data_IF_912292886619
#
_entry.id   IF_912292886619
#
_cell.length_a   1.000
_cell.length_b   1.000
_cell.length_c   1.000
_cell.angle_alpha   90.00
_cell.angle_beta   90.00
_cell.angle_gamma   90.00
#
_symmetry.space_group_name_H-M   'P 1'
#
loop_
_entity.id
_entity.type
_entity.pdbx_description
1 polymer ?
#
# COMPACT_ATOMS: atom_id res chain seq x y z
N UNK A 1 1.22 3.01 -27.52
CA UNK A 1 1.75 1.60 -28.37
C UNK A 1 3.51 1.81 -27.40
N UNK A 2 3.99 0.86 -26.57
CA UNK A 2 5.22 0.62 -26.05
C UNK A 2 5.78 -0.66 -26.67
N UNK A 3 6.90 -0.49 -27.45
CA UNK A 3 7.86 -1.60 -27.94
C UNK A 3 7.20 -3.18 -27.22
N UNK A 4 6.49 -3.79 -27.97
CA UNK A 4 6.70 -5.21 -27.13
C UNK A 4 8.00 -5.88 -27.95
N UNK A 5 8.90 -6.30 -27.34
CA UNK A 5 10.07 -7.59 -27.72
C UNK A 5 8.50 -8.95 -28.45
N UNK A 6 8.81 -9.80 -29.56
CA UNK A 6 8.05 -9.90 -30.06
C UNK A 6 8.34 -11.82 -29.34
N UNK A 7 8.73 -12.09 -28.30
CA UNK A 7 9.65 -13.40 -28.16
C UNK A 7 9.61 -13.76 -26.71
N UNK A 8 8.81 -13.24 -25.59
CA UNK A 8 8.53 -13.69 -24.70
C UNK A 8 7.44 -14.17 -24.44
N UNK A 9 7.63 -15.86 -24.65
CA UNK A 9 6.69 -17.12 -24.31
C UNK A 9 5.70 -16.70 -23.34
N UNK A 10 6.12 -16.14 -22.15
CA UNK A 10 4.90 -16.25 -20.57
C UNK A 10 4.26 -15.17 -21.09
N UNK A 11 4.76 -13.65 -21.70
CA UNK A 11 3.57 -12.71 -21.84
C UNK A 11 2.78 -13.48 -23.21
N UNK A 12 3.25 -14.31 -23.92
CA UNK A 12 2.08 -14.64 -25.01
C UNK A 12 0.84 -15.27 -24.29
N UNK A 13 1.17 -16.58 -23.11
CA UNK A 13 0.61 -16.80 -22.49
C UNK A 13 -0.63 -15.87 -21.87
N UNK A 14 0.07 -15.13 -21.25
CA UNK A 14 -0.75 -14.14 -19.71
C UNK A 14 -1.71 -13.16 -20.74
N UNK A 15 -1.45 -12.45 -21.80
CA UNK A 15 -2.30 -12.20 -22.47
C UNK A 15 -3.71 -12.84 -23.32
N UNK A 16 -3.65 -13.38 -23.62
CA UNK A 16 -4.72 -14.78 -23.62
C UNK A 16 -5.69 -15.25 -22.46
N UNK A 17 -5.05 -15.01 -21.31
CA UNK A 17 -5.94 -15.15 -20.37
C UNK A 17 -7.10 -14.00 -19.82
N UNK A 18 -8.41 -14.45 -19.54
CA UNK A 18 -9.71 -13.75 -19.57
C UNK A 18 -9.33 -12.49 -18.31
N UNK A 19 -9.48 -11.47 -18.86
CA UNK A 19 -9.53 -10.26 -17.74
C UNK A 19 -9.18 -10.44 -16.36
N UNK A 20 -10.34 -11.06 -16.09
CA UNK A 20 -10.52 -11.52 -14.32
C UNK A 20 -9.29 -12.27 -13.55
N UNK A 21 -9.10 -13.27 -14.61
CA UNK A 21 -7.97 -14.51 -14.52
C UNK A 21 -6.86 -13.86 -14.64
N UNK A 22 -6.45 -12.90 -15.40
CA UNK A 22 -5.57 -12.13 -15.49
C UNK A 22 -4.81 -11.16 -14.61
N UNK A 23 -5.99 -10.44 -13.39
CA UNK A 23 -6.08 -9.56 -12.98
C UNK A 23 -5.47 -10.61 -11.25
N UNK A 24 -6.05 -12.01 -11.55
CA UNK A 24 -5.98 -12.63 -10.54
C UNK A 24 -4.66 -13.34 -9.84
N UNK A 25 -4.31 -13.48 -11.43
CA UNK A 25 -2.53 -13.94 -11.66
C UNK A 25 -1.14 -13.19 -11.55
N UNK A 26 -1.60 -11.53 -11.99
CA UNK A 26 -0.89 -10.92 -11.76
C UNK A 26 -0.35 -10.33 -10.64
N UNK A 27 -1.66 -10.46 -9.27
CA UNK A 27 -1.26 -10.53 -8.15
C UNK A 27 -1.68 -11.51 -7.39
N UNK A 28 -0.49 -12.37 -7.20
CA UNK A 28 -0.66 -13.29 -5.97
C UNK A 28 -0.29 -13.28 -4.61
N UNK A 29 0.19 -11.75 -4.41
CA UNK A 29 -0.11 -11.47 -3.21
C UNK A 29 -0.96 -10.89 -2.36
N UNK A 30 -1.70 -10.62 -2.74
CA UNK A 30 -3.29 -9.84 -3.16
C UNK A 30 -4.37 -10.49 -2.96
N UNK A 31 -4.18 -11.85 -3.57
CA UNK A 31 -5.20 -13.28 -3.75
C UNK A 31 -4.63 -14.10 -2.21
N UNK A 32 -3.59 -14.07 -2.56
CA UNK A 32 -3.15 -15.05 -0.97
C UNK A 32 -3.31 -14.07 0.27
N UNK A 33 -3.09 -13.58 -0.01
CA UNK A 33 -3.93 -12.23 1.72
C UNK A 33 -5.40 -12.25 1.78
N UNK A 34 -5.93 -12.07 0.64
CA UNK A 34 -7.26 -11.78 0.53
C UNK A 34 -7.78 -13.58 1.43
N UNK A 35 -7.52 -14.82 0.58
CA UNK A 35 -7.61 -15.77 0.62
C UNK A 35 -7.59 -16.32 2.62
N UNK A 36 -6.25 -16.27 2.77
CA UNK A 36 -5.77 -15.63 4.56
C UNK A 36 -7.06 -15.14 5.01
N UNK A 37 -6.93 -14.02 4.69
CA UNK A 37 -8.25 -12.75 5.66
C UNK A 37 -9.73 -13.45 5.42
N UNK A 38 -9.86 -13.79 4.38
CA UNK A 38 -11.19 -14.60 4.54
C UNK A 38 -11.39 -15.79 5.38
N UNK A 39 -10.33 -16.63 5.30
CA UNK A 39 -10.15 -17.40 6.54
C UNK A 39 -10.18 -17.41 8.06
N UNK A 40 -9.17 -16.26 8.30
CA UNK A 40 -8.95 -15.84 9.40
C UNK A 40 -10.80 -15.08 10.04
N UNK A 41 -11.40 -14.71 9.22
CA UNK A 41 -12.60 -14.07 9.81
C UNK A 41 -13.38 -15.45 10.12
N UNK A 42 -13.81 -16.15 9.20
CA UNK A 42 -14.46 -17.26 9.42
C UNK A 42 -14.11 -18.32 10.81
N UNK A 43 -12.75 -18.11 11.34
CA UNK A 43 -12.40 -18.82 12.34
C UNK A 43 -12.40 -18.34 13.59
N UNK A 44 -12.28 -16.68 13.48
CA UNK A 44 -12.71 -15.54 14.38
C UNK A 44 -13.83 -15.93 15.39
N UNK A 45 -13.85 -15.93 16.66
CA UNK A 45 -15.23 -16.15 17.30
C UNK A 45 -16.35 -15.32 17.00
N UNK A 46 -17.15 -16.02 17.03
CA UNK A 46 -18.29 -15.20 16.79
C UNK A 46 -19.17 -14.68 18.22
N UNK A 47 -18.39 -14.66 18.95
CA UNK A 47 -19.06 -13.86 20.26
C UNK A 47 -17.98 -12.54 20.20
N UNK A 48 -17.55 -12.34 19.35
CA UNK A 48 -16.81 -10.95 19.03
C UNK A 48 -17.66 -9.73 17.95
N UNK A 49 -17.87 -8.81 18.32
CA UNK A 49 -18.66 -8.00 17.71
C UNK A 49 -18.27 -8.11 16.02
N UNK A 50 -19.23 -7.92 14.98
CA UNK A 50 -19.42 -8.27 13.50
C UNK A 50 -17.98 -7.15 13.20
N UNK A 51 -18.06 -5.98 13.69
CA UNK A 51 -16.92 -5.30 13.06
C UNK A 51 -15.68 -5.59 13.71
N UNK A 52 -15.56 -5.97 14.93
CA UNK A 52 -14.22 -6.09 15.40
C UNK A 52 -13.67 -7.18 14.46
N UNK A 53 -14.65 -8.30 14.35
CA UNK A 53 -14.15 -9.39 13.41
C UNK A 53 -13.34 -8.70 12.01
N UNK A 54 -14.59 -8.04 11.39
CA UNK A 54 -14.10 -7.06 10.31
C UNK A 54 -12.68 -6.33 10.04
N UNK A 55 -12.52 -5.77 11.30
CA UNK A 55 -11.35 -5.04 11.67
C UNK A 55 -9.68 -5.85 11.86
N UNK A 56 -10.26 -7.25 12.43
CA UNK A 56 -9.19 -8.53 12.80
C UNK A 56 -8.88 -8.58 11.64
N UNK A 57 -9.63 -8.92 10.27
CA UNK A 57 -9.59 -9.94 9.12
C UNK A 57 -8.92 -8.91 8.26
N UNK A 58 -9.41 -7.44 8.02
CA UNK A 58 -8.63 -6.51 7.24
C UNK A 58 -7.28 -6.59 7.98
N UNK A 59 -6.70 -6.26 9.55
CA UNK A 59 -5.75 -5.98 10.09
C UNK A 59 -4.82 -7.15 9.17
N UNK A 60 -5.09 -8.69 9.46
CA UNK A 60 -4.73 -9.83 9.24
C UNK A 60 -3.85 -9.87 7.36
N UNK A 61 -5.47 -9.24 6.92
CA UNK A 61 -5.05 -8.93 5.34
C UNK A 61 -3.86 -7.87 4.77
N UNK A 62 -3.63 -7.31 5.68
CA UNK A 62 -3.49 -5.68 5.97
C UNK A 62 -1.86 -6.06 6.08
N UNK A 63 -1.55 -7.06 6.93
CA UNK A 63 -0.17 -7.06 7.51
C UNK A 63 0.22 -8.62 6.18
N UNK A 64 0.02 -9.10 5.85
CA UNK A 64 0.22 -9.93 5.50
C UNK A 64 0.51 -10.24 4.25
N UNK A 65 -0.32 -8.86 3.61
CA UNK A 65 0.40 -8.20 2.23
C UNK A 65 1.05 -7.23 2.40
N UNK A 66 1.93 -6.32 3.46
CA UNK A 66 2.52 -5.81 3.76
C UNK A 66 4.27 -6.84 3.59
N UNK A 67 4.05 -8.12 4.33
CA UNK A 67 5.21 -8.85 4.69
C UNK A 67 5.18 -9.89 3.27
N UNK A 68 4.62 -10.03 2.70
CA UNK A 68 4.36 -10.42 1.04
C UNK A 68 5.67 -9.05 0.15
N UNK A 69 5.07 -7.74 0.19
CA UNK A 69 5.42 -6.94 -0.79
C UNK A 69 6.68 -7.11 -0.27
N UNK A 70 7.29 -6.55 1.27
CA UNK A 70 8.53 -6.80 1.98
C UNK A 70 9.31 -7.84 1.57
N UNK A 71 8.74 -8.73 1.81
CA UNK A 71 10.18 -10.19 1.00
C UNK A 71 10.11 -10.39 -0.19
N UNK A 72 9.08 -9.56 -1.32
CA UNK A 72 9.35 -9.61 -2.76
C UNK A 72 10.42 -8.44 -2.70
N UNK A 73 10.53 -7.21 -2.39
CA UNK A 73 11.14 -5.96 -2.46
C UNK A 73 12.59 -6.48 -1.84
N UNK A 74 13.20 -7.17 -1.28
CA UNK A 74 14.31 -7.64 -0.37
C UNK A 74 14.81 -9.24 -1.70
N UNK A 75 14.12 -9.90 -1.98
CA UNK A 75 14.68 -10.52 -3.20
C UNK A 75 14.43 -10.04 -4.24
N UNK A 76 14.04 -9.18 -4.70
CA UNK A 76 14.63 -8.73 -5.55
C UNK A 76 15.63 -8.02 -5.88
N UNK A 77 15.93 -7.39 -4.68
CA UNK A 77 17.50 -6.29 -4.73
C UNK A 77 18.63 -7.35 -4.66
N UNK A 78 18.33 -9.18 -4.20
CA UNK A 78 19.26 -9.81 -4.81
C UNK A 78 19.72 -10.16 -6.15
N UNK A 79 18.78 -10.06 -7.07
CA UNK A 79 18.50 -10.50 -8.15
C UNK A 79 18.78 -9.37 -9.60
N UNK A 80 18.68 -8.09 -9.05
CA UNK A 80 19.35 -6.76 -9.62
C UNK A 80 17.88 -6.95 -11.17
N UNK A 81 16.42 -7.82 -10.75
CA UNK A 81 15.51 -7.97 -11.98
C UNK A 81 14.30 -6.63 -12.01
N UNK A 82 14.84 -5.56 -11.18
CA UNK A 82 13.84 -5.05 -10.68
C UNK A 82 12.65 -4.32 -12.22
N UNK A 83 13.26 -4.61 -12.93
CA UNK A 83 12.67 -3.74 -14.02
C UNK A 83 11.23 -4.71 -14.41
N UNK A 84 11.82 -6.06 -14.71
CA UNK A 84 10.62 -6.81 -15.13
C UNK A 84 10.04 -6.97 -14.41
N UNK A 85 9.85 -6.99 -12.94
CA UNK A 85 8.91 -7.46 -11.44
C UNK A 85 7.78 -6.34 -11.69
N UNK A 86 8.84 -4.94 -11.23
CA UNK A 86 7.98 -3.84 -11.53
C UNK A 86 6.43 -3.42 -12.78
N UNK A 87 7.27 -4.20 -13.75
CA UNK A 87 6.25 -4.06 -15.41
C UNK A 87 5.23 -4.75 -15.03
N UNK A 88 5.68 -6.53 -14.84
CA UNK A 88 4.53 -7.34 -14.73
C UNK A 88 3.54 -6.90 -13.44
N UNK A 89 4.06 -6.47 -12.32
CA UNK A 89 3.21 -5.94 -10.88
C UNK A 89 2.28 -5.13 -11.59
N UNK A 90 2.31 -4.21 -12.57
CA UNK A 90 1.81 -3.22 -13.30
C UNK A 90 -0.28 -3.42 -12.90
N UNK A 91 -0.43 -3.01 -11.62
CA UNK A 91 -1.56 -3.15 -10.50
C UNK A 91 -2.41 -1.28 -11.06
N UNK A 92 -2.21 -0.69 -12.17
CA UNK A 92 -2.23 1.01 -11.80
C UNK A 92 -3.38 1.36 -11.77
N UNK A 93 -3.50 2.76 -10.32
CA UNK A 93 -4.77 3.01 -10.44
C UNK A 93 -5.52 2.07 -9.63
N UNK A 94 -5.98 1.15 -9.97
CA UNK A 94 -7.42 -0.07 -9.29
C UNK A 94 -6.53 -0.53 -7.81
N UNK A 95 -6.07 -0.90 -7.68
CA UNK A 95 -5.45 -1.59 -6.33
C UNK A 95 -5.31 -0.27 -5.62
N UNK A 96 -4.44 0.96 -6.05
CA UNK A 96 -4.20 1.98 -5.12
C UNK A 96 -5.94 2.52 -4.66
N UNK A 97 -6.71 2.57 -5.59
CA UNK A 97 -8.22 3.33 -5.34
C UNK A 97 -8.65 2.12 -4.27
N UNK A 98 -8.29 0.65 -4.25
CA UNK A 98 -8.87 -0.29 -3.53
C UNK A 98 -8.53 -0.29 -2.20
N UNK A 99 -7.53 -0.13 -2.12
CA UNK A 99 -6.75 -0.38 -0.87
C UNK A 99 -6.52 0.95 0.03
N UNK A 100 -6.54 2.13 -0.59
CA UNK A 100 -6.91 3.25 -0.01
C UNK A 100 -8.35 3.57 0.17
N UNK A 101 -9.41 2.84 -0.60
CA UNK A 101 -10.86 3.06 -0.10
C UNK A 101 -11.13 1.93 1.00
N UNK A 102 -10.39 0.92 1.52
CA UNK A 102 -10.58 -0.36 1.82
C UNK A 102 -10.06 -0.02 3.31
N UNK A 103 -8.85 0.97 3.02
CA UNK A 103 -8.46 1.43 4.34
C UNK A 103 -8.85 2.64 5.13
N UNK A 104 -9.17 3.58 4.16
CA UNK A 104 -10.14 4.79 4.39
C UNK A 104 -11.03 4.19 5.45
N UNK A 105 -12.31 3.16 5.00
CA UNK A 105 -13.19 2.55 5.50
C UNK A 105 -13.11 2.26 6.57
N UNK A 106 -11.99 1.13 6.77
CA UNK A 106 -11.44 0.63 8.08
C UNK A 106 -10.77 1.61 9.04
N UNK A 107 -10.12 2.56 8.83
CA UNK A 107 -9.54 3.55 9.34
C UNK A 107 -11.14 4.38 10.35
N UNK A 108 -12.27 4.55 9.42
CA UNK A 108 -13.51 5.47 9.85
C UNK A 108 -13.73 4.65 11.32
N UNK A 109 -14.01 3.13 10.62
CA UNK A 109 -14.62 1.93 11.44
C UNK A 109 -14.18 1.73 12.27
N UNK A 110 -12.54 1.85 12.42
CA UNK A 110 -11.49 1.92 14.07
C UNK A 110 -12.28 2.88 14.90
N UNK A 111 -12.23 4.40 14.29
CA UNK A 111 -12.35 5.78 14.87
C UNK A 111 -14.02 5.32 15.92
N UNK A 112 -14.78 5.22 14.89
CA UNK A 112 -16.28 4.99 15.33
C UNK A 112 -16.53 3.83 16.13
N UNK A 113 -15.93 2.42 16.24
CA UNK A 113 -15.39 1.68 17.37
C UNK A 113 -14.89 2.57 18.60
N UNK A 114 -14.08 3.11 18.44
CA UNK A 114 -13.27 3.61 19.79
C UNK A 114 -13.88 4.79 20.28
N UNK A 115 -14.92 5.40 19.75
CA UNK A 115 -15.70 6.88 20.64
C UNK A 115 -17.03 6.11 20.90
N UNK A 116 -17.12 4.64 20.36
CA UNK A 116 -18.50 3.79 21.34
C UNK A 116 -17.83 2.56 22.31
N UNK A 117 -16.50 2.98 22.53
CA UNK A 117 -15.76 1.92 23.54
C UNK A 117 -15.96 2.99 24.92
N UNK A 118 -16.26 2.09 26.21
CA UNK A 118 -15.98 2.75 27.45
C UNK A 118 -14.63 3.28 27.64
N UNK A 119 -14.37 4.58 28.40
CA UNK A 119 -12.92 5.35 28.39
C UNK A 119 -11.65 4.51 29.11
N UNK A 120 -11.72 3.34 29.27
CA UNK A 120 -10.90 1.90 29.52
C UNK A 120 -10.63 0.89 28.63
N UNK A 121 -11.07 0.69 27.53
CA UNK A 121 -11.02 -0.65 26.63
C UNK A 121 -9.75 -0.27 25.96
N UNK A 122 -8.88 -0.74 26.87
CA UNK A 122 -7.02 -0.73 26.22
C UNK A 122 -7.29 -1.38 25.01
N UNK A 123 -8.01 -3.08 24.71
CA UNK A 123 -8.34 -3.51 23.89
C UNK A 123 -8.70 -2.88 22.03
N UNK A 124 -10.01 -2.18 22.12
CA UNK A 124 -10.34 -1.66 21.33
C UNK A 124 -9.78 -0.45 20.70
N UNK A 125 -8.56 0.43 21.44
CA UNK A 125 -7.74 1.37 21.13
C UNK A 125 -6.56 0.68 20.55
N UNK A 126 -6.17 -0.17 20.99
CA UNK A 126 -4.85 -1.14 20.52
C UNK A 126 -5.44 -1.48 19.31
N UNK A 127 -6.59 -1.89 18.87
CA UNK A 127 -7.14 -2.70 17.34
C UNK A 127 -7.08 -1.50 16.22
N UNK A 128 -7.69 -0.24 16.93
CA UNK A 128 -7.75 1.06 16.27
C UNK A 128 -6.69 1.85 15.59
N UNK A 129 -5.76 1.75 16.54
CA UNK A 129 -4.58 1.97 15.98
C UNK A 129 -3.65 0.95 15.52
N UNK A 130 -3.76 0.05 15.40
CA UNK A 130 -2.89 -1.11 14.73
C UNK A 130 -4.20 -0.79 13.20
N UNK A 131 -5.14 -0.63 13.09
CA UNK A 131 -5.86 -0.66 11.78
C UNK A 131 -5.41 0.49 11.17
N UNK A 132 -5.21 2.01 12.13
CA UNK A 132 -5.13 2.58 10.95
C UNK A 132 -3.50 3.14 10.73
N UNK A 133 -2.27 2.57 11.69
CA UNK A 133 -1.16 2.25 11.28
C UNK A 133 -0.93 1.04 9.85
N UNK A 134 -1.39 0.37 9.83
CA UNK A 134 -1.31 -0.91 9.06
C UNK A 134 -2.10 -0.28 7.51
N UNK A 135 -3.20 0.47 7.72
CA UNK A 135 -3.85 0.72 6.19
C UNK A 135 -3.04 2.01 5.74
N UNK A 136 -2.76 2.98 6.92
CA UNK A 136 -2.19 3.89 6.62
C UNK A 136 -0.35 3.45 5.46
N UNK A 137 0.49 2.06 6.04
CA UNK A 137 1.62 2.11 5.77
C UNK A 137 0.94 1.09 4.39
N UNK A 138 0.06 0.31 3.72
CA UNK A 138 -0.30 -0.49 3.33
C UNK A 138 -0.91 0.62 1.69
N UNK A 139 -0.98 1.54 2.20
CA UNK A 139 -1.54 2.64 1.16
C UNK A 139 -0.49 3.21 0.43
N UNK A 140 0.93 3.76 1.62
CA UNK A 140 1.74 4.13 1.10
C UNK A 140 3.06 3.30 0.62
N UNK A 141 2.63 1.78 0.61
CA UNK A 141 3.89 0.82 0.30
C UNK A 141 3.52 0.62 -1.42
N UNK A 142 1.57 0.82 -1.36
CA UNK A 142 1.20 0.51 -2.61
C UNK A 142 1.07 1.70 -3.91
N UNK A 143 1.41 2.90 -2.86
CA UNK A 143 2.24 3.89 -3.87
C UNK A 143 3.46 4.04 -4.29
N UNK A 144 4.21 2.95 -3.62
CA UNK A 144 5.60 3.43 -3.67
C UNK A 144 5.92 2.05 -5.70
N UNK A 145 5.23 0.79 -4.72
CA UNK A 145 5.01 -0.20 -6.23
C UNK A 145 4.21 0.50 -7.13
N UNK A 146 3.60 1.56 -7.12
CA UNK A 146 3.10 2.50 -8.31
C UNK A 146 4.17 3.15 -9.09
N UNK A 147 4.93 3.73 -7.97
CA UNK A 147 5.77 4.25 -8.64
C UNK A 147 6.84 4.10 -9.14
N UNK A 148 7.74 2.68 -8.66
CA UNK A 148 8.26 1.78 -9.61
C UNK A 148 8.12 1.29 -10.64
N UNK A 149 6.98 0.96 -10.98
CA UNK A 149 5.61 1.14 -12.46
C UNK A 149 5.90 1.39 -12.98
N UNK A 150 5.67 3.24 -12.76
CA UNK A 150 5.92 4.76 -13.05
C UNK A 150 6.83 4.75 -14.06
N UNK A 151 8.34 4.37 -12.76
CA UNK A 151 9.82 4.64 -13.08
C UNK A 151 9.75 3.81 -14.54
N UNK A 152 9.45 2.36 -14.53
CA UNK A 152 9.93 1.53 -15.45
C UNK A 152 9.35 1.12 -16.34
N UNK A 153 7.83 1.79 -16.93
CA UNK A 153 6.94 1.52 -17.75
C UNK A 153 7.61 1.87 -19.19
N UNK A 154 8.49 2.62 -19.00
CA UNK A 154 8.83 3.15 -20.44
C UNK A 154 10.11 2.49 -21.45
N UNK A 155 10.55 2.56 -22.40
CA UNK A 155 11.59 2.20 -23.15
C UNK A 155 13.26 2.61 -22.55
N UNK A 156 13.06 3.87 -21.65
CA UNK A 156 14.45 3.57 -20.32
C UNK A 156 13.14 4.21 -19.12
N UNK A 157 14.12 3.63 -18.59
CA UNK A 157 13.46 4.41 -17.03
C UNK A 157 13.64 5.57 -17.11
N UNK A 158 12.63 6.24 -15.95
CA UNK A 158 12.51 8.07 -15.53
C UNK A 158 11.65 7.92 -15.06
N UNK A 159 11.44 9.63 -14.90
CA UNK A 159 9.98 10.56 -14.32
C UNK A 159 10.01 10.86 -12.72
N UNK A 160 11.15 9.86 -11.85
CA UNK A 160 11.70 10.59 -10.76
C UNK A 160 13.13 10.85 -11.11
N UNK A 161 13.91 11.75 -10.42
CA UNK A 161 15.19 12.15 -10.11
C UNK A 161 15.74 12.32 -8.98
N UNK A 162 16.48 10.74 -8.44
CA UNK A 162 17.22 10.69 -7.00
C UNK A 162 18.54 11.42 -6.85
N UNK A 163 18.79 11.89 -5.80
CA UNK A 163 19.98 12.86 -5.34
C UNK A 163 21.34 12.20 -5.89
N UNK A 164 21.21 10.83 -5.65
CA UNK A 164 22.00 9.51 -6.05
C UNK A 164 22.51 9.89 -7.54
N UNK A 165 23.30 10.99 -7.87
CA UNK A 165 23.52 10.68 -9.88
C UNK A 165 23.97 9.95 -10.01
N UNK A 166 24.03 9.18 -11.36
CA UNK A 166 24.32 9.11 -12.43
C UNK A 166 25.35 7.87 -12.37
N UNK A 167 25.12 7.19 -10.86
CA UNK A 167 26.63 6.25 -10.92
C UNK A 167 25.65 4.35 -10.66
N UNK A 168 24.34 4.29 -10.44
CA UNK A 168 23.84 3.60 -10.34
C UNK A 168 22.37 3.62 -11.54
N UNK A 169 22.56 2.80 -12.59
CA UNK A 169 21.82 3.13 -13.71
C UNK A 169 19.89 3.23 -13.73
N UNK A 170 19.75 2.42 -12.06
CA UNK A 170 18.76 2.09 -12.23
C UNK A 170 17.67 2.07 -10.55
N UNK A 171 17.41 2.80 -10.46
CA UNK A 171 16.48 2.92 -9.04
C UNK A 171 16.02 1.49 -8.38
N UNK A 172 16.13 1.41 -7.05
CA UNK A 172 15.75 0.01 -6.56
C UNK A 172 13.99 0.49 -5.72
N UNK A 173 13.54 -0.49 -4.78
CA UNK A 173 12.53 -0.83 -4.61
C UNK A 173 12.58 0.39 -3.28
N UNK A 174 13.65 0.54 -2.51
CA UNK A 174 13.94 1.32 -1.08
C UNK A 174 13.81 2.78 -1.57
N UNK A 175 14.54 3.25 -2.91
CA UNK A 175 14.18 4.43 -3.37
C UNK A 175 12.73 5.20 -3.80
N UNK A 176 11.97 3.90 -4.08
CA UNK A 176 10.56 4.48 -4.55
C UNK A 176 9.92 4.31 -2.82
N UNK A 177 10.29 3.62 -1.71
CA UNK A 177 9.85 3.21 -0.79
C UNK A 177 9.93 4.89 0.40
N UNK A 178 11.15 5.37 0.03
CA UNK A 178 11.54 6.25 0.63
C UNK A 178 10.78 7.67 -0.48
N UNK A 179 10.54 7.18 -1.31
CA UNK A 179 9.98 8.46 -2.05
C UNK A 179 8.35 8.69 -1.41
N UNK A 180 7.97 7.62 -1.21
CA UNK A 180 6.79 7.25 -1.18
C UNK A 180 6.37 7.78 0.41
N UNK A 181 6.92 7.20 1.19
CA UNK A 181 7.02 7.41 2.72
C UNK A 181 7.42 8.89 2.98
N UNK A 182 7.96 9.75 2.69
CA UNK A 182 8.33 11.36 2.67
C UNK A 182 6.90 12.05 2.72
N UNK A 183 6.30 11.54 0.98
CA UNK A 183 5.09 12.16 1.35
C UNK A 183 3.88 11.90 1.70
N UNK A 184 3.84 10.28 2.39
CA UNK A 184 3.08 9.99 3.66
C UNK A 184 3.53 10.44 4.94
N UNK A 185 4.74 10.54 5.46
CA UNK A 185 5.17 11.27 7.00
C UNK A 185 4.87 12.71 7.08
N UNK A 186 5.55 13.81 5.73
CA UNK A 186 5.85 15.17 5.51
C UNK A 186 4.93 16.13 4.37
N UNK A 187 4.52 15.65 4.10
CA UNK A 187 4.23 16.17 3.26
C UNK A 187 4.94 17.14 2.20
N UNK A 188 6.44 16.67 2.05
CA UNK A 188 7.26 17.03 1.04
C UNK A 188 8.21 17.72 1.83
N UNK A 189 9.78 17.34 2.26
CA UNK A 189 10.83 18.50 1.11
C UNK A 189 11.78 16.29 0.78
N UNK A 190 11.13 16.05 -0.25
CA UNK A 190 12.07 14.84 -0.79
C UNK A 190 13.02 15.43 -1.39
N UNK A 191 14.48 15.06 -1.88
CA UNK A 191 15.53 15.91 -2.33
C UNK A 191 15.28 14.99 -4.00
N UNK A 192 14.55 14.40 -4.04
CA UNK A 192 13.46 13.52 -5.35
C UNK A 192 12.83 14.28 -5.35
N UNK A 193 13.27 14.74 -7.16
CA UNK A 193 12.51 15.66 -8.77
C UNK A 193 11.55 15.08 -8.95
N UNK A 194 10.81 15.13 -9.53
CA UNK A 194 9.76 14.53 -10.19
C UNK A 194 9.37 15.25 -11.76
N UNK A 195 10.45 14.74 -12.76
CA UNK A 195 9.91 15.39 -14.21
C UNK A 195 8.53 14.52 -15.02
N UNK A 196 8.14 13.58 -14.80
CA UNK A 196 6.67 13.15 -15.49
C UNK A 196 5.96 14.08 -15.06
N UNK A 197 4.76 14.04 -15.86
CA UNK A 197 2.94 14.69 -15.76
C UNK A 197 2.02 13.57 -15.20
N UNK A 198 2.34 12.83 -15.04
CA UNK A 198 1.73 11.68 -14.72
C UNK A 198 2.24 11.12 -13.48
N UNK A 199 3.55 11.06 -13.03
CA UNK A 199 3.56 10.65 -11.50
C UNK A 199 2.98 12.24 -11.08
N UNK A 200 3.36 13.18 -11.60
CA UNK A 200 3.60 14.68 -10.48
C UNK A 200 1.74 14.36 -10.56
N UNK A 201 0.82 14.44 -11.34
CA UNK A 201 -0.59 13.83 -10.66
C UNK A 201 -1.04 12.94 -10.02
N UNK A 202 0.36 11.82 -10.19
CA UNK A 202 -0.45 10.52 -8.59
C UNK A 202 0.50 11.40 -7.22
N UNK A 203 1.56 12.11 -7.50
CA UNK A 203 1.45 12.49 -6.38
C UNK A 203 1.17 13.95 -5.37
N UNK A 204 0.29 14.08 -6.45
CA UNK A 204 -0.96 15.26 -6.02
C UNK A 204 -1.68 14.44 -5.33
N UNK A 205 -2.66 13.17 -5.85
CA UNK A 205 -3.29 12.80 -5.31
C UNK A 205 -2.80 11.93 -4.22
N UNK A 206 -2.09 11.12 -3.90
CA UNK A 206 -1.12 10.65 -3.31
C UNK A 206 -1.19 11.97 -2.05
N UNK A 207 -0.59 12.87 -1.96
CA UNK A 207 0.09 14.06 -0.99
C UNK A 207 -1.72 14.25 -0.43
N UNK A 208 -3.07 14.50 -1.16
CA UNK A 208 -4.18 14.32 -0.05
C UNK A 208 -4.39 13.55 0.24
N UNK A 209 -3.83 12.21 -0.01
CA UNK A 209 -4.57 10.89 0.80
C UNK A 209 -3.83 10.98 2.50
N UNK A 210 -2.23 11.18 1.67
CA UNK A 210 -1.53 11.04 3.24
C UNK A 210 -2.26 12.21 4.21
N UNK A 211 -2.41 13.61 3.93
CA UNK A 211 -3.27 14.88 4.61
C UNK A 211 -3.88 14.48 5.28
N UNK A 212 -5.00 13.25 4.39
CA UNK A 212 -6.72 13.38 5.43
C UNK A 212 -5.97 12.04 6.62
N UNK A 213 -4.42 10.74 6.18
CA UNK A 213 -4.78 9.76 6.88
C UNK A 213 -3.81 10.33 8.59
N UNK A 214 -2.77 11.19 7.85
CA UNK A 214 -2.10 12.32 9.15
C UNK A 214 -2.94 12.87 9.89
N UNK A 215 -4.47 13.57 9.46
CA UNK A 215 -5.43 14.10 10.20
C UNK A 215 -6.04 13.58 11.00
N UNK A 216 -6.45 11.96 10.37
CA UNK A 216 -7.19 11.04 11.32
C UNK A 216 -6.32 10.47 12.43
N UNK A 217 -4.76 10.39 12.10
CA UNK A 217 -3.95 10.12 12.91
C UNK A 217 -3.72 10.95 14.47
N UNK A 218 -3.91 12.11 14.07
CA UNK A 218 -3.64 13.62 14.94
C UNK A 218 -4.86 13.26 16.00
N UNK A 219 -6.00 12.93 15.09
CA UNK A 219 -7.41 13.45 15.99
C UNK A 219 -7.32 11.76 16.90
N UNK A 220 -7.27 11.01 16.43
CA UNK A 220 -6.97 9.40 17.36
C UNK A 220 -5.70 9.78 18.21
N UNK A 221 -4.76 10.80 18.41
CA UNK A 221 -4.20 10.75 19.25
C UNK A 221 -4.11 11.86 20.29
N UNK A 222 -5.50 12.82 19.81
CA UNK A 222 -5.42 13.50 20.85
C UNK A 222 -6.88 13.00 21.99
N UNK A 223 -7.36 11.92 21.12
CA UNK A 223 -8.53 11.29 21.83
C UNK A 223 -8.11 10.53 22.67
N UNK A 224 -6.58 9.69 22.73
CA UNK A 224 -5.91 8.92 23.49
C UNK A 224 -5.54 9.85 24.81
N UNK A 225 -4.90 11.16 24.00
CA UNK A 225 -4.26 11.93 25.40
C UNK A 225 -5.86 13.02 26.40
N UNK A 226 -6.52 12.89 25.74
CA UNK A 226 -7.96 13.52 26.43
C UNK A 226 -8.23 12.47 27.49
N UNK A 227 -8.30 11.14 26.90
CA UNK A 227 -8.88 9.84 27.49
C UNK A 227 -8.27 9.87 28.96
N UNK A 228 -6.74 9.93 28.39
CA UNK A 228 -5.68 9.87 29.93
C UNK A 228 -5.38 10.94 30.24
N UNK A 229 -5.83 11.83 30.35
CA UNK A 229 -6.14 13.16 31.59
C UNK A 229 -7.60 13.17 32.33
N UNK A 230 -8.27 12.68 31.49
CA UNK A 230 -9.83 12.62 32.32
C UNK A 230 -10.18 11.45 33.34
N UNK A 231 -8.47 10.80 33.74
CA UNK A 231 -8.57 9.42 34.35
C UNK A 231 -7.79 9.91 35.36
#
# INVERSE_FOLDING_TARGET
MAGVHPDDPDLARFTRLPAPLRVVYARPRTFVALGIAIAAFFLLPSALRLITRLLLSWDIFTAIYLVLVALMMLRCEQHHHIRRDAIKQDDGRFVILLVTALGAFASIAAIVLELGASKRDAPALTLSLLTVSLSWAAVHTTFALHYAHDYYRGAKPGGLQFPSGDKDEHADYWDFVYFSFIIGMTAQVSDVGITDKVIRRTATVHGIISFVYNTALVALMVNIAASAISS
#
